data_IF_582229829709
#
_entry.id   IF_582229829709
#
_cell.length_a   1.000
_cell.length_b   1.000
_cell.length_c   1.000
_cell.angle_alpha   90.00
_cell.angle_beta   90.00
_cell.angle_gamma   90.00
#
_symmetry.space_group_name_H-M   'P 1'
#
loop_
_entity.id
_entity.type
_entity.pdbx_description
1 polymer ?
#
# COMPACT_ATOMS: atom_id res chain seq x y z
N UNK A 1 -19.54 23.17 2.21
CA UNK A 1 -20.07 21.40 1.28
C UNK A 1 -18.70 20.76 2.42
N UNK A 2 -18.57 19.60 3.39
CA UNK A 2 -17.37 19.21 3.16
C UNK A 2 -17.71 17.91 2.44
N UNK A 3 -16.61 18.05 1.51
CA UNK A 3 -16.17 16.83 0.30
C UNK A 3 -14.51 16.07 0.86
N UNK A 4 -14.82 14.72 1.13
CA UNK A 4 -13.68 14.15 0.99
C UNK A 4 -13.50 12.98 -0.32
N UNK A 5 -11.81 13.43 -0.72
CA UNK A 5 -11.26 12.28 -1.80
C UNK A 5 -10.86 10.96 -1.25
N UNK A 6 -11.27 10.05 -2.09
CA UNK A 6 -9.96 8.96 -1.39
C UNK A 6 -9.67 8.77 -3.17
N UNK A 7 -8.24 8.28 -2.83
CA UNK A 7 -7.19 8.13 -4.04
C UNK A 7 -6.76 9.74 -4.88
N UNK A 8 -6.35 9.31 -5.97
CA UNK A 8 -6.50 10.25 -7.17
C UNK A 8 -7.01 9.89 -8.08
N UNK A 9 -8.92 10.36 -8.10
CA UNK A 9 -9.64 10.33 -9.29
C UNK A 9 -9.30 10.59 -10.61
N UNK A 10 -9.15 10.38 -11.89
CA UNK A 10 -8.84 10.74 -13.01
C UNK A 10 -9.65 12.30 -13.04
N UNK A 11 -9.09 13.37 -13.64
CA UNK A 11 -10.06 15.04 -13.31
C UNK A 11 -10.58 15.01 -14.55
N UNK A 12 -10.76 14.35 -15.71
CA UNK A 12 -11.47 13.53 -16.60
C UNK A 12 -13.11 12.93 -16.00
N UNK A 13 -12.90 12.40 -15.17
CA UNK A 13 -14.14 11.37 -14.89
C UNK A 13 -14.68 11.80 -13.40
N UNK A 14 -14.32 12.35 -12.72
CA UNK A 14 -15.16 13.15 -11.67
C UNK A 14 -14.05 14.24 -11.36
N UNK A 15 -15.35 15.50 -11.19
CA UNK A 15 -14.87 16.38 -10.47
C UNK A 15 -14.63 16.65 -8.61
N UNK A 16 -13.48 17.10 -8.51
CA UNK A 16 -13.02 17.24 -7.03
C UNK A 16 -13.02 18.30 -6.77
N UNK A 17 -13.12 19.15 -5.53
CA UNK A 17 -13.36 20.14 -5.15
C UNK A 17 -11.74 20.28 -4.54
N UNK A 18 -11.34 21.89 -4.80
CA UNK A 18 -10.26 21.89 -4.40
C UNK A 18 -9.60 22.00 -3.05
N UNK A 19 -10.78 22.29 -2.26
CA UNK A 19 -11.14 22.17 -0.79
C UNK A 19 -11.36 20.82 -0.13
N UNK A 20 -11.02 19.70 -0.90
CA UNK A 20 -11.64 18.36 -0.76
C UNK A 20 -10.62 17.79 0.50
N UNK A 21 -10.99 17.35 1.31
CA UNK A 21 -10.21 16.47 2.31
C UNK A 21 -9.64 15.11 1.69
N UNK A 22 -8.51 14.92 1.60
CA UNK A 22 -7.76 13.80 1.19
C UNK A 22 -8.30 12.36 2.57
N UNK A 23 -8.46 11.62 2.08
CA UNK A 23 -8.83 10.44 3.23
C UNK A 23 -7.86 9.17 2.37
N UNK A 24 -6.81 9.26 1.36
CA UNK A 24 -6.61 7.59 0.46
C UNK A 24 -5.46 7.27 1.87
N UNK A 25 -5.13 5.96 2.02
CA UNK A 25 -3.93 5.54 3.44
C UNK A 25 -2.78 5.83 2.31
N UNK A 26 -3.34 5.40 1.08
CA UNK A 26 -1.99 5.93 0.29
C UNK A 26 -1.16 7.20 -0.07
N UNK A 27 -1.78 7.94 0.70
CA UNK A 27 -0.98 9.89 0.38
C UNK A 27 -0.40 9.76 1.40
N UNK A 28 0.58 10.20 1.99
CA UNK A 28 1.17 10.32 2.94
C UNK A 28 0.70 11.58 3.67
N UNK A 29 0.07 12.47 4.82
CA UNK A 29 0.00 13.26 5.71
C UNK A 29 -2.22 13.22 5.53
N UNK A 30 -2.30 12.46 4.45
CA UNK A 30 -3.87 12.61 4.61
C UNK A 30 -4.82 11.80 5.62
N UNK A 31 -5.92 12.49 6.23
CA UNK A 31 -6.90 12.19 7.10
C UNK A 31 -7.21 10.25 7.26
N UNK A 32 -7.47 10.06 8.07
CA UNK A 32 -8.52 8.44 8.31
C UNK A 32 -10.06 8.95 7.24
N UNK A 33 -10.17 8.32 6.69
CA UNK A 33 -11.73 7.74 6.63
C UNK A 33 -12.23 7.10 7.53
N UNK A 34 -11.82 6.09 8.37
CA UNK A 34 -12.30 5.54 9.61
C UNK A 34 -12.83 6.04 10.96
N UNK A 35 -11.79 7.36 10.83
CA UNK A 35 -12.18 7.97 11.74
C UNK A 35 -12.91 9.71 11.94
N UNK A 36 -13.50 9.58 10.66
CA UNK A 36 -14.33 10.81 10.22
C UNK A 36 -15.76 10.31 10.78
N UNK A 37 -16.13 11.11 11.25
CA UNK A 37 -17.65 11.00 12.51
C UNK A 37 -18.89 10.57 11.20
N UNK A 38 -19.48 9.95 11.74
CA UNK A 38 -21.29 9.55 10.77
C UNK A 38 -21.55 10.74 9.93
N UNK A 39 -22.20 10.85 9.32
CA UNK A 39 -22.64 12.18 8.25
C UNK A 39 -22.19 13.91 8.58
N UNK A 40 -21.06 13.25 8.90
CA UNK A 40 -20.02 14.42 8.64
C UNK A 40 -19.54 14.93 7.06
N UNK A 41 -19.83 14.54 5.77
CA UNK A 41 -20.09 14.82 4.81
C UNK A 41 -20.68 14.79 4.27
N UNK A 42 -21.22 16.27 3.45
CA UNK A 42 -21.62 15.95 2.53
C UNK A 42 -21.67 15.75 1.31
N UNK A 43 -20.44 15.48 0.62
CA UNK A 43 -20.11 14.78 -1.34
C UNK A 43 -18.91 13.92 -0.38
N UNK A 44 -18.60 12.76 -1.09
CA UNK A 44 -17.47 12.38 -1.73
C UNK A 44 -17.37 11.32 -2.75
N UNK A 45 -15.95 11.71 -3.19
CA UNK A 45 -15.65 11.59 -4.53
C UNK A 45 -14.70 10.13 -4.24
N UNK A 46 -14.68 8.88 -4.91
CA UNK A 46 -13.93 7.71 -4.58
C UNK A 46 -13.42 6.96 -5.63
N UNK A 47 -12.35 7.33 -5.56
CA UNK A 47 -11.46 6.09 -6.98
C UNK A 47 -11.31 4.77 -5.62
N UNK A 48 -12.77 3.58 -6.49
CA UNK A 48 -12.80 2.56 -5.60
C UNK A 48 -11.55 1.08 -5.66
N UNK A 49 -10.63 0.75 -4.92
CA UNK A 49 -9.73 -0.02 -4.68
C UNK A 49 -10.13 -1.08 -5.45
N UNK A 50 -8.99 -1.90 -5.55
CA UNK A 50 -9.35 -3.48 -7.20
C UNK A 50 -9.80 -4.22 -6.14
N UNK A 51 -9.29 -4.56 -5.05
CA UNK A 51 -9.38 -5.25 -4.11
C UNK A 51 -11.09 -5.43 -3.62
N UNK A 52 -12.10 -6.80 -3.74
CA UNK A 52 -13.34 -6.45 -2.93
C UNK A 52 -13.66 -6.01 -1.62
N UNK A 53 -12.71 -6.76 -0.85
CA UNK A 53 -13.06 -6.40 0.43
C UNK A 53 -12.53 -5.50 0.88
N UNK A 54 -11.24 -4.73 0.65
CA UNK A 54 -11.06 -3.16 0.60
C UNK A 54 -11.67 -2.32 -0.48
N UNK A 55 -12.57 -2.37 -1.28
CA UNK A 55 -13.37 -1.34 -1.62
C UNK A 55 -14.61 -1.90 -1.24
N UNK A 56 -15.28 -2.90 -0.67
CA UNK A 56 -16.48 -2.71 0.09
C UNK A 56 -16.20 -1.91 1.38
N UNK A 57 -15.00 -2.30 1.72
CA UNK A 57 -14.48 -1.41 3.42
C UNK A 57 -14.95 0.30 3.34
N UNK A 58 -14.04 0.66 1.89
CA UNK A 58 -13.87 2.28 1.53
C UNK A 58 -15.58 3.11 1.04
N UNK A 59 -16.16 2.16 0.53
CA UNK A 59 -17.27 2.48 -0.17
C UNK A 59 -18.19 2.46 1.28
N UNK A 60 -18.21 1.82 2.24
CA UNK A 60 -18.83 1.60 3.55
C UNK A 60 -18.35 2.53 4.38
N UNK A 61 -17.64 2.66 4.76
CA UNK A 61 -17.16 3.78 5.41
C UNK A 61 -17.39 5.23 4.72
N UNK A 62 -17.51 5.50 3.56
CA UNK A 62 -17.62 6.50 2.93
C UNK A 62 -19.23 6.41 2.82
N UNK A 63 -20.34 6.10 2.95
CA UNK A 63 -21.66 5.81 3.37
C UNK A 63 -21.70 6.28 4.37
N UNK A 64 -21.48 5.85 5.49
CA UNK A 64 -21.20 5.91 6.60
C UNK A 64 -20.89 7.50 7.60
N UNK A 65 -19.64 7.70 6.77
CA UNK A 65 -19.08 9.20 6.91
C UNK A 65 -20.37 10.64 6.12
N UNK A 66 -21.14 9.94 5.13
CA UNK A 66 -22.41 11.24 4.54
C UNK A 66 -23.49 11.20 4.87
N UNK A 67 -23.89 12.30 5.32
CA UNK A 67 -25.39 12.83 5.51
C UNK A 67 -26.16 12.26 4.47
N UNK A 68 -27.58 11.45 5.28
CA UNK A 68 -28.28 11.45 4.45
C UNK A 68 -28.14 12.52 3.36
N UNK A 69 -29.09 11.97 2.33
CA UNK A 69 -29.10 12.93 0.83
C UNK A 69 -27.34 13.53 0.28
N UNK A 70 -26.55 13.11 1.20
CA UNK A 70 -25.13 13.76 0.44
C UNK A 70 -24.83 12.55 -0.52
N UNK A 71 -24.05 13.24 -1.64
CA UNK A 71 -23.63 12.54 -2.54
C UNK A 71 -22.49 11.87 -3.00
N UNK A 72 -22.43 10.46 -3.67
CA UNK A 72 -21.19 9.75 -3.73
C UNK A 72 -20.77 9.80 -4.88
N UNK A 73 -19.53 10.26 -5.35
CA UNK A 73 -19.62 9.52 -6.83
C UNK A 73 -18.33 8.33 -6.99
N UNK A 74 -18.66 6.74 -6.76
CA UNK A 74 -17.32 6.17 -7.10
C UNK A 74 -17.28 5.51 -8.26
N UNK A 75 -16.05 5.43 -8.72
CA UNK A 75 -15.72 4.69 -9.68
C UNK A 75 -13.85 4.39 -9.86
N UNK A 76 -14.14 3.46 -10.50
CA UNK A 76 -12.91 2.11 -11.02
C UNK A 76 -13.10 2.15 -12.61
N UNK A 77 -11.97 1.18 -12.69
CA UNK A 77 -11.37 0.74 -13.74
C UNK A 77 -12.40 -0.49 -13.69
N UNK A 78 -13.27 -0.69 -15.21
CA UNK A 78 -13.82 -2.03 -15.66
C UNK A 78 -13.77 -3.02 -15.14
N UNK A 79 -12.14 -3.57 -15.29
CA UNK A 79 -11.96 -4.30 -15.34
C UNK A 79 -11.23 -4.97 -13.40
N UNK A 80 -11.14 -3.82 -12.88
CA UNK A 80 -10.84 -3.41 -11.33
C UNK A 80 -11.53 -3.31 -10.36
N UNK A 81 -13.21 -3.80 -10.43
CA UNK A 81 -13.62 -3.47 -9.62
C UNK A 81 -14.45 -2.77 -10.18
N UNK A 82 -14.27 -1.32 -10.87
CA UNK A 82 -15.68 -0.70 -11.56
C UNK A 82 -17.15 -2.03 -12.05
N UNK A 83 -16.84 -2.78 -12.77
CA UNK A 83 -18.02 -3.68 -13.09
C UNK A 83 -19.25 -4.27 -12.12
N UNK A 84 -18.37 -4.33 -10.66
CA UNK A 84 -18.89 -4.33 -9.24
C UNK A 84 -19.75 -3.21 -8.53
N UNK A 85 -19.42 -2.01 -8.71
CA UNK A 85 -19.42 -1.17 -7.94
C UNK A 85 -21.03 -1.17 -7.42
N UNK A 86 -22.00 -0.62 -9.02
CA UNK A 86 -23.44 -1.07 -8.28
C UNK A 86 -24.29 -1.65 -8.03
N UNK A 87 -23.63 -2.84 -8.04
CA UNK A 87 -24.13 -4.01 -7.01
C UNK A 87 -23.66 -4.09 -5.49
N UNK A 88 -22.31 -3.63 -5.74
CA UNK A 88 -21.87 -3.38 -4.49
C UNK A 88 -22.98 -2.39 -3.26
N UNK A 89 -22.89 -1.21 -4.10
CA UNK A 89 -23.45 -0.10 -3.51
C UNK A 89 -24.99 -0.69 -3.39
N UNK A 90 -26.08 -1.04 -4.77
CA UNK A 90 -27.50 -1.65 -3.92
C UNK A 90 -27.30 -2.51 -2.71
N UNK A 91 -26.44 -2.96 -2.89
CA UNK A 91 -26.06 -4.28 -1.77
C UNK A 91 -25.92 -3.71 -0.30
N UNK A 92 -26.16 -2.29 -0.38
CA UNK A 92 -25.68 -1.23 0.92
C UNK A 92 -27.12 -0.34 1.05
N UNK A 93 -28.20 -0.74 0.24
CA UNK A 93 -29.44 0.06 0.15
C UNK A 93 -28.88 0.95 -0.48
N UNK A 94 -28.11 1.65 -1.25
CA UNK A 94 -27.63 2.51 -1.86
C UNK A 94 -27.35 2.00 -3.23
N UNK A 95 -28.80 2.28 -4.09
CA UNK A 95 -28.67 2.14 -5.54
C UNK A 95 -28.17 3.24 -6.10
N UNK A 96 -26.95 3.43 -7.03
CA UNK A 96 -26.17 3.70 -7.69
C UNK A 96 -26.50 3.76 -9.66
N UNK A 97 -26.95 5.36 -10.18
CA UNK A 97 -26.70 5.31 -11.63
C UNK A 97 -24.94 4.90 -12.11
N UNK A 98 -25.17 3.99 -12.73
CA UNK A 98 -23.92 3.39 -13.27
C UNK A 98 -23.55 3.90 -14.73
N UNK A 99 -22.55 4.56 -14.87
CA UNK A 99 -21.90 5.50 -15.81
C UNK A 99 -20.84 4.64 -16.63
N UNK A 100 -20.98 4.23 -18.25
CA UNK A 100 -19.42 3.68 -18.28
C UNK A 100 -18.25 4.97 -18.94
N UNK A 101 -17.57 5.10 -18.74
CA UNK A 101 -16.26 6.10 -19.47
C UNK A 101 -15.00 5.96 -19.44
N UNK A 102 -14.48 6.22 -20.92
CA UNK A 102 -13.13 5.63 -20.56
C UNK A 102 -12.25 4.47 -19.97
N UNK A 103 -12.86 3.33 -20.20
CA UNK A 103 -12.94 2.14 -19.72
C UNK A 103 -12.92 1.94 -17.97
N UNK A 104 -13.76 2.82 -17.49
CA UNK A 104 -13.96 3.14 -16.22
C UNK A 104 -15.36 2.99 -15.95
N UNK A 105 -15.99 2.55 -14.96
CA UNK A 105 -17.66 2.54 -14.09
C UNK A 105 -17.55 3.84 -13.32
N UNK A 106 -18.42 4.61 -13.67
CA UNK A 106 -18.78 5.79 -12.62
C UNK A 106 -20.21 5.36 -11.88
N UNK A 107 -20.35 5.23 -10.73
CA UNK A 107 -21.43 5.15 -10.38
C UNK A 107 -21.93 6.37 -9.51
N UNK A 108 -22.90 6.92 -9.62
CA UNK A 108 -23.28 8.33 -8.94
C UNK A 108 -24.95 8.17 -7.63
N UNK A 109 -24.70 8.45 -6.88
CA UNK A 109 -25.72 8.54 -5.58
C UNK A 109 -26.03 9.19 -4.77
N UNK A 110 -26.81 9.82 -3.80
CA UNK A 110 -27.60 10.53 -2.78
C UNK A 110 -27.70 9.35 -1.69
N UNK A 111 -26.84 9.22 -0.98
CA UNK A 111 -26.95 8.60 0.52
C UNK A 111 -28.52 8.44 1.06
N UNK A 112 -29.21 7.51 0.79
CA UNK A 112 -30.55 7.34 1.48
C UNK A 112 -31.18 7.01 2.95
N UNK A 113 -31.68 8.02 3.32
CA UNK A 113 -31.95 8.23 4.75
C UNK A 113 -31.61 6.73 5.59
N UNK A 114 -32.37 5.85 5.48
CA UNK A 114 -32.15 4.85 5.96
C UNK A 114 -31.05 3.73 5.80
N UNK A 115 -29.99 4.00 4.88
CA UNK A 115 -29.19 3.18 4.29
C UNK A 115 -28.33 2.61 5.41
N UNK A 116 -28.46 1.41 5.28
CA UNK A 116 -27.93 0.86 6.94
C UNK A 116 -27.62 -0.63 6.79
N UNK A 117 -27.03 -0.75 5.21
CA UNK A 117 -26.67 -2.50 4.93
C UNK A 117 -25.24 -2.11 5.33
N UNK A 118 -24.25 -1.40 5.61
CA UNK A 118 -22.89 -1.26 4.91
C UNK A 118 -21.89 -1.49 6.33
N UNK A 119 -22.44 -2.07 7.39
CA UNK A 119 -22.03 -2.48 8.89
C UNK A 119 -21.01 -3.29 8.74
N UNK A 120 -21.27 -4.75 8.35
CA UNK A 120 -20.43 -5.69 8.07
C UNK A 120 -19.28 -5.71 7.20
N UNK A 121 -19.30 -4.81 6.06
CA UNK A 121 -18.18 -4.70 5.13
C UNK A 121 -17.30 -3.99 5.78
N UNK A 122 -17.75 -2.95 6.78
CA UNK A 122 -16.69 -1.99 7.62
C UNK A 122 -15.66 -3.06 8.59
N UNK A 123 -16.31 -4.17 9.40
CA UNK A 123 -16.43 -5.37 10.30
C UNK A 123 -15.43 -6.11 9.44
N UNK A 124 -15.80 -6.73 8.07
CA UNK A 124 -15.15 -7.59 7.40
C UNK A 124 -13.73 -6.85 6.61
N UNK A 125 -13.89 -5.82 6.32
CA UNK A 125 -12.25 -4.97 5.97
C UNK A 125 -11.43 -4.47 7.05
N UNK A 126 -11.74 -4.51 8.21
CA UNK A 126 -11.01 -3.68 9.80
C UNK A 126 -9.81 -4.82 9.70
N UNK A 127 -8.60 -3.65 10.33
CA UNK A 127 -8.12 -4.44 10.97
C UNK A 127 -7.97 -5.90 12.03
N UNK A 128 -7.18 -7.44 11.93
CA UNK A 128 -7.91 -7.92 12.72
C UNK A 128 -6.13 -8.66 12.72
N UNK A 129 -6.14 -9.65 13.64
CA UNK A 129 -4.72 -10.58 13.56
C UNK A 129 -4.99 -11.93 13.10
N UNK A 130 -4.31 -12.40 12.83
CA UNK A 130 -3.87 -13.97 11.64
C UNK A 130 -3.37 -14.70 12.18
N UNK A 131 -3.48 -15.87 13.07
CA UNK A 131 -2.73 -17.01 13.36
C UNK A 131 -1.69 -17.53 13.29
N UNK A 132 -2.11 -18.20 12.16
CA UNK A 132 -1.01 -18.60 11.57
C UNK A 132 0.47 -18.08 10.89
N UNK A 133 -0.38 -16.46 10.87
CA UNK A 133 1.00 -15.60 10.29
C UNK A 133 1.50 -15.21 11.49
N UNK A 134 0.75 -15.11 13.18
CA UNK A 134 1.81 -14.73 14.03
C UNK A 134 0.94 -12.89 13.71
N UNK A 135 0.46 -12.19 13.05
CA UNK A 135 0.56 -11.05 12.61
C UNK A 135 -0.34 -10.21 12.89
N UNK A 136 -0.87 -8.86 12.82
CA UNK A 136 -1.72 -7.79 12.56
C UNK A 136 -1.72 -7.86 11.13
N UNK A 137 -2.44 -7.61 10.87
CA UNK A 137 -2.51 -7.07 9.13
C UNK A 137 -4.29 -6.61 9.22
N UNK A 138 -4.36 -6.55 7.61
CA UNK A 138 -5.70 -6.04 7.36
C UNK A 138 -6.02 -5.61 5.50
N UNK A 139 -7.22 -6.12 5.29
CA UNK A 139 -7.67 -6.01 3.77
C UNK A 139 -7.20 -5.25 3.39
N UNK A 140 -6.23 -5.58 1.72
CA UNK A 140 -5.93 -4.32 1.02
C UNK A 140 -4.77 -4.18 1.18
N UNK A 141 -4.31 -4.31 2.12
CA UNK A 141 -2.76 -4.27 2.28
C UNK A 141 -1.59 -5.63 1.47
N UNK A 142 -0.56 -5.45 1.16
CA UNK A 142 0.10 -6.28 0.32
C UNK A 142 -0.13 -8.01 0.84
N UNK A 143 -0.41 -9.15 0.32
CA UNK A 143 -0.11 -10.07 1.11
C UNK A 143 -0.43 -10.40 2.44
N UNK A 144 -1.85 -9.80 2.83
CA UNK A 144 -2.82 -9.41 3.86
C UNK A 144 -2.85 -10.96 4.42
N UNK A 145 -3.17 -12.15 3.51
CA UNK A 145 -3.61 -12.96 4.19
C UNK A 145 -2.32 -14.14 4.29
N UNK A 146 -1.63 -14.13 4.20
CA UNK A 146 -0.35 -14.77 3.21
C UNK A 146 0.88 -14.80 3.69
N UNK A 147 1.74 -15.41 3.33
CA UNK A 147 3.30 -15.10 3.27
C UNK A 147 3.52 -15.00 1.59
N UNK A 148 3.70 -13.83 1.44
CA UNK A 148 4.17 -13.63 0.05
C UNK A 148 5.71 -14.53 -0.45
N UNK A 149 5.66 -15.30 -1.27
CA UNK A 149 6.54 -16.24 -1.88
C UNK A 149 7.81 -15.81 -2.20
N UNK A 150 8.15 -14.10 -2.93
CA UNK A 150 9.09 -13.71 -2.79
C UNK A 150 9.99 -13.23 -1.60
N UNK A 151 8.96 -13.02 -0.52
CA UNK A 151 8.81 -12.23 0.57
C UNK A 151 9.90 -13.28 1.38
N UNK A 152 9.60 -14.81 1.38
CA UNK A 152 10.17 -15.79 1.58
C UNK A 152 10.73 -16.16 1.12
N UNK A 153 11.26 -16.60 -0.03
CA UNK A 153 12.34 -16.45 -0.94
C UNK A 153 13.46 -15.29 -0.28
N UNK A 154 13.56 -14.33 -0.13
CA UNK A 154 14.20 -13.33 0.04
C UNK A 154 14.47 -13.47 1.56
N UNK A 155 14.13 -13.97 2.58
CA UNK A 155 14.13 -14.23 4.24
C UNK A 155 14.95 -15.49 3.90
N UNK A 156 14.76 -16.55 3.35
CA UNK A 156 15.52 -17.87 3.45
C UNK A 156 16.76 -17.81 2.81
N UNK A 157 17.48 -16.38 2.10
CA UNK A 157 18.57 -16.23 1.63
C UNK A 157 19.52 -14.91 1.75
N UNK A 158 18.81 -14.03 3.05
CA UNK A 158 19.29 -13.05 3.67
C UNK A 158 20.18 -13.56 4.76
N UNK A 159 21.62 -12.78 4.41
CA UNK A 159 22.47 -13.23 4.82
C UNK A 159 22.49 -12.36 6.75
N UNK A 160 23.34 -12.61 7.72
CA UNK A 160 23.53 -12.35 8.35
C UNK A 160 23.42 -10.67 8.70
N UNK A 161 22.68 -9.81 8.80
CA UNK A 161 23.20 -8.49 8.53
C UNK A 161 23.38 -7.64 9.92
N UNK A 162 24.43 -6.60 9.84
CA UNK A 162 24.75 -5.80 11.12
C UNK A 162 24.72 -4.28 10.41
N UNK A 163 24.60 -3.20 11.16
CA UNK A 163 24.97 -1.96 12.11
C UNK A 163 23.83 -1.82 11.44
N UNK A 164 23.67 -0.33 10.98
CA UNK A 164 21.99 0.80 10.49
C UNK A 164 21.54 0.16 9.12
N UNK A 165 20.61 -0.19 8.65
CA UNK A 165 19.64 -0.27 7.82
C UNK A 165 18.17 0.15 7.43
N UNK A 166 17.33 -0.11 6.27
CA UNK A 166 16.02 0.39 5.95
C UNK A 166 15.03 -1.38 4.97
N UNK A 167 13.87 -1.02 5.62
CA UNK A 167 13.52 -2.35 4.72
C UNK A 167 12.17 -0.88 4.13
N UNK A 168 12.60 -1.25 2.56
CA UNK A 168 11.73 -0.12 1.94
C UNK A 168 10.78 -1.04 1.32
N UNK A 169 9.04 -0.32 1.67
CA UNK A 169 8.38 -0.87 0.81
C UNK A 169 7.58 -2.10 2.21
N UNK A 170 8.00 -2.03 3.49
CA UNK A 170 8.26 -2.80 4.45
C UNK A 170 6.68 -3.70 4.57
N UNK A 171 5.65 -2.97 4.05
CA UNK A 171 4.59 -3.65 4.43
C UNK A 171 3.71 -4.04 5.28
N UNK A 172 3.59 -5.37 5.70
CA UNK A 172 3.22 -5.75 7.13
C UNK A 172 4.61 -5.90 8.15
N UNK A 173 5.90 -5.43 7.97
CA UNK A 173 6.90 -5.48 8.33
C UNK A 173 7.38 -6.93 8.60
N UNK A 174 7.05 -8.03 7.99
CA UNK A 174 7.40 -9.40 8.32
C UNK A 174 9.41 -9.73 7.57
N UNK A 175 9.80 -8.82 7.18
CA UNK A 175 11.37 -8.83 6.69
C UNK A 175 12.15 -8.00 7.58
N UNK A 176 11.69 -7.21 7.80
CA UNK A 176 11.64 -6.31 9.35
C UNK A 176 11.89 -7.08 10.39
N UNK A 177 10.96 -7.87 11.01
CA UNK A 177 10.99 -8.83 12.33
C UNK A 177 11.82 -9.87 11.69
N UNK A 178 12.61 -10.35 10.97
CA UNK A 178 13.62 -11.33 10.50
C UNK A 178 14.63 -10.62 10.66
N UNK A 179 15.04 -9.32 10.25
CA UNK A 179 15.94 -8.69 10.26
C UNK A 179 16.85 -8.12 12.00
N UNK A 180 15.69 -7.58 12.91
CA UNK A 180 15.81 -7.10 13.92
C UNK A 180 15.53 -8.47 14.74
N UNK A 181 15.99 -9.87 14.18
CA UNK A 181 16.19 -11.40 15.07
C UNK A 181 17.74 -10.77 15.44
N UNK A 182 18.37 -10.41 14.63
CA UNK A 182 19.97 -10.13 14.72
C UNK A 182 20.34 -9.10 15.44
N UNK A 183 21.11 -9.52 17.07
CA UNK A 183 21.87 -8.36 17.60
C UNK A 183 22.66 -7.60 17.28
N UNK A 184 23.35 -7.48 16.25
CA UNK A 184 23.93 -6.91 15.45
C UNK A 184 23.50 -6.13 14.35
N UNK A 185 22.29 -5.81 14.40
CA UNK A 185 21.73 -4.75 13.45
C UNK A 185 21.60 -4.02 14.85
N UNK A 186 21.65 -2.40 14.78
CA UNK A 186 21.60 -1.59 15.53
C UNK A 186 20.65 -0.63 15.36
N UNK A 187 19.86 0.15 14.31
CA UNK A 187 18.99 0.55 13.79
C UNK A 187 18.05 -0.04 12.99
N UNK A 188 16.61 0.02 12.28
CA UNK A 188 16.13 -0.12 11.16
C UNK A 188 15.05 0.45 10.83
N UNK A 189 15.17 1.29 9.72
CA UNK A 189 14.15 1.90 9.28
C UNK A 189 13.56 1.73 8.43
N UNK A 190 11.67 1.27 8.36
CA UNK A 190 10.70 1.07 7.67
C UNK A 190 9.99 1.83 7.17
N UNK A 191 10.19 1.98 5.60
CA UNK A 191 9.30 2.98 4.90
C UNK A 191 8.04 2.15 4.38
N UNK A 192 7.26 2.71 4.12
CA UNK A 192 6.01 2.36 4.19
C UNK A 192 4.80 3.39 3.47
N UNK A 193 4.05 3.44 1.89
CA UNK A 193 2.92 4.36 2.10
C UNK A 193 2.05 4.00 2.03
N UNK A 194 1.40 2.79 2.21
CA UNK A 194 0.25 2.47 3.09
C UNK A 194 0.24 2.72 4.45
N UNK A 195 -0.48 3.92 4.91
CA UNK A 195 -1.02 4.00 6.43
C UNK A 195 -1.33 2.56 7.21
N UNK A 196 -2.23 1.93 6.95
CA UNK A 196 -2.65 0.65 7.24
C UNK A 196 -1.44 -0.04 7.48
N UNK A 197 -0.48 -0.57 6.45
CA UNK A 197 0.60 -1.33 7.07
C UNK A 197 1.46 -0.66 7.42
N UNK A 198 1.50 -0.02 8.17
CA UNK A 198 2.48 1.56 8.81
C UNK A 198 1.83 0.93 9.86
N UNK A 199 0.38 1.41 10.04
CA UNK A 199 0.08 0.72 11.59
C UNK A 199 0.04 -1.05 12.03
N UNK A 200 -0.47 -1.82 11.13
CA UNK A 200 0.22 -3.27 11.16
C UNK A 200 1.82 -3.32 11.46
N UNK A 201 2.62 -2.79 10.74
CA UNK A 201 4.15 -3.12 10.93
C UNK A 201 4.40 -2.60 12.53
N UNK A 202 3.50 -1.33 12.82
CA UNK A 202 3.61 -1.09 14.49
C UNK A 202 3.11 -2.12 15.24
N UNK A 203 2.57 -2.59 15.10
CA UNK A 203 2.28 -3.69 16.29
C UNK A 203 3.00 -4.80 16.07
N UNK A 204 3.35 -5.61 14.35
CA UNK A 204 4.35 -6.18 14.10
C UNK A 204 5.00 -6.29 14.89
N UNK A 205 6.34 -5.45 14.60
CA UNK A 205 7.09 -5.14 14.66
C UNK A 205 7.81 -4.40 16.31
N UNK A 206 7.83 -4.51 16.79
CA UNK A 206 7.45 -4.30 18.46
C UNK A 206 9.51 -4.52 19.17
N UNK A 207 9.82 -3.54 18.29
CA UNK A 207 11.96 -3.36 18.57
C UNK A 207 11.84 -1.83 19.00
N UNK A 208 12.43 -1.66 19.86
CA UNK A 208 13.11 -0.62 20.10
C UNK A 208 14.18 0.43 19.15
N UNK A 209 14.91 -0.78 18.21
CA UNK A 209 15.88 -0.30 17.11
C UNK A 209 14.74 0.53 15.76
N UNK A 210 13.24 -0.40 15.51
CA UNK A 210 13.08 0.09 14.76
C UNK A 210 12.56 1.42 14.53
N UNK A 211 12.74 2.65 13.53
CA UNK A 211 11.62 3.41 13.37
C UNK A 211 10.47 3.04 11.50
N UNK A 212 9.41 3.30 11.95
CA UNK A 212 8.58 3.20 11.13
C UNK A 212 8.22 4.59 10.07
N UNK A 213 8.03 4.83 9.01
CA UNK A 213 7.35 6.20 8.48
C UNK A 213 6.94 5.51 7.32
N UNK A 214 5.91 6.73 7.31
CA UNK A 214 4.48 6.52 6.59
C UNK A 214 5.05 7.86 5.63
N UNK A 215 5.50 7.40 4.57
CA UNK A 215 5.98 8.31 3.51
C UNK A 215 5.84 7.00 1.87
N UNK A 216 6.02 7.85 0.98
CA UNK A 216 6.68 7.72 -0.49
C UNK A 216 7.70 7.64 -0.80
N UNK A 217 8.30 6.50 -1.04
CA UNK A 217 9.63 6.49 -1.37
C UNK A 217 10.07 7.20 -2.63
N UNK A 218 8.88 7.54 -3.75
CA UNK A 218 9.62 8.56 -4.70
C UNK A 218 9.49 10.10 -3.91
N UNK A 219 9.47 10.57 -2.81
CA UNK A 219 9.94 12.17 -2.53
C UNK A 219 11.35 11.79 -2.30
N UNK A 220 11.74 12.15 -1.93
CA UNK A 220 13.09 12.57 -1.68
C UNK A 220 13.72 12.64 0.06
N UNK A 221 14.78 12.22 0.56
CA UNK A 221 14.86 12.55 2.20
C UNK A 221 13.96 12.20 2.98
N UNK A 222 13.27 10.41 2.54
CA UNK A 222 12.52 9.91 3.49
C UNK A 222 12.91 8.38 4.01
N UNK A 223 14.47 8.36 3.02
CA UNK A 223 15.14 7.56 3.88
C UNK A 223 16.79 7.97 4.41
N UNK A 224 17.14 7.44 5.48
CA UNK A 224 17.95 8.16 6.47
C UNK A 224 19.47 7.66 5.60
N UNK A 225 20.70 8.25 5.03
CA UNK A 225 21.61 8.11 4.48
C UNK A 225 22.71 7.58 5.15
N UNK A 226 23.97 6.53 4.69
CA UNK A 226 24.89 6.30 5.58
C UNK A 226 24.42 5.05 5.88
N UNK A 227 23.28 4.08 5.28
CA UNK A 227 23.14 3.03 5.94
C UNK A 227 24.41 1.81 5.36
N UNK A 228 24.34 0.91 6.34
CA UNK A 228 25.19 -0.46 5.60
C UNK A 228 24.47 -1.62 5.17
N UNK A 229 23.01 -1.67 4.92
CA UNK A 229 22.35 -2.45 4.41
C UNK A 229 20.52 -1.84 3.94
N UNK A 230 20.22 -2.38 2.68
CA UNK A 230 18.63 -2.24 2.41
C UNK A 230 18.31 -3.41 1.91
N UNK A 231 17.21 -3.72 2.54
CA UNK A 231 16.07 -4.68 1.91
C UNK A 231 14.77 -4.41 1.67
N UNK A 232 14.19 -5.21 0.50
CA UNK A 232 12.82 -4.59 -0.25
C UNK A 232 12.62 -5.94 -1.09
N UNK A 233 11.57 -5.93 -0.79
CA UNK A 233 10.24 -6.20 -1.69
C UNK A 233 9.38 -5.54 -2.66
N UNK A 234 10.22 -4.96 -3.43
CA UNK A 234 9.04 -3.58 -4.30
C UNK A 234 8.03 -4.15 -4.90
N UNK A 235 6.96 -3.46 -4.93
CA UNK A 235 5.68 -3.30 -5.56
C UNK A 235 5.63 -3.19 -6.45
N UNK A 236 5.44 -4.39 -7.31
CA UNK A 236 5.42 -4.89 -9.10
C UNK A 236 4.37 -4.56 -9.51
N UNK A 237 2.98 -3.80 -9.00
CA UNK A 237 2.28 -3.37 -9.61
C UNK A 237 1.84 -2.22 -8.97
N UNK A 238 1.72 -0.80 -10.08
CA UNK A 238 0.67 0.08 -9.45
C UNK A 238 -0.40 0.14 -10.41
N UNK A 239 -1.62 -0.02 -9.71
CA UNK A 239 -2.71 0.54 -10.84
C UNK A 239 -2.74 -0.82 -11.84
N UNK A 240 -2.67 -1.85 -11.32
CA UNK A 240 -3.02 -3.21 -12.36
C UNK A 240 -1.59 -2.98 -13.56
N UNK A 241 -1.03 -2.46 -13.49
CA UNK A 241 0.38 -2.11 -15.16
C UNK A 241 1.58 -2.18 -14.42
N UNK A 242 2.69 -3.12 -14.88
CA UNK A 242 3.73 -3.61 -14.09
C UNK A 242 4.59 -2.15 -14.24
N UNK A 243 4.77 -1.55 -13.49
CA UNK A 243 5.59 -0.52 -12.98
C UNK A 243 6.99 -0.93 -12.75
N UNK A 244 8.06 -0.85 -13.67
CA UNK A 244 8.94 -0.93 -13.94
C UNK A 244 9.70 0.79 -13.33
N UNK A 245 8.86 1.64 -13.42
CA UNK A 245 9.88 2.98 -13.49
C UNK A 245 9.84 3.22 -11.39
N UNK A 246 8.45 2.86 -10.81
CA UNK A 246 8.61 2.49 -9.36
C UNK A 246 9.83 1.79 -9.16
N UNK A 247 9.56 0.54 -9.53
CA UNK A 247 11.10 -0.69 -8.90
C UNK A 247 12.56 -0.06 -9.08
N UNK A 248 12.64 0.60 -10.35
CA UNK A 248 13.92 1.72 -10.42
C UNK A 248 13.55 2.83 -9.47
N UNK A 249 12.81 3.42 -9.13
CA UNK A 249 12.79 4.22 -8.01
C UNK A 249 12.90 3.51 -6.53
N UNK A 250 13.00 2.79 -6.44
CA UNK A 250 13.31 1.96 -4.91
C UNK A 250 14.66 1.54 -5.12
N UNK A 251 15.12 1.09 -6.39
CA UNK A 251 16.72 0.82 -6.60
C UNK A 251 18.13 1.96 -6.56
N UNK A 252 16.96 2.85 -7.16
CA UNK A 252 17.73 4.56 -6.81
C UNK A 252 18.17 4.83 -5.37
N UNK A 253 16.93 5.09 -4.84
CA UNK A 253 16.85 5.66 -3.50
C UNK A 253 17.89 4.32 -2.35
N UNK A 254 17.51 3.45 -2.86
CA UNK A 254 18.52 2.54 -1.84
C UNK A 254 19.46 2.88 -1.92
N UNK A 255 20.23 2.80 -3.40
CA UNK A 255 21.79 2.86 -3.95
C UNK A 255 22.22 4.41 -3.00
N UNK A 256 21.15 5.65 -2.98
CA UNK A 256 21.57 6.94 -2.45
C UNK A 256 21.45 6.62 -0.86
N UNK A 257 20.95 6.01 -0.10
CA UNK A 257 21.24 5.89 1.03
C UNK A 257 22.16 4.65 1.63
N UNK A 258 22.57 3.59 1.17
CA UNK A 258 23.64 3.33 1.38
C UNK A 258 25.05 4.02 1.68
N UNK A 259 25.78 3.31 2.49
CA UNK A 259 27.33 4.32 2.48
C UNK A 259 27.91 3.23 1.56
N UNK A 260 29.72 4.06 1.36
CA UNK A 260 30.33 2.89 0.19
C UNK A 260 30.71 1.78 1.12
N UNK A 261 30.03 0.83 0.33
CA UNK A 261 30.25 -1.19 0.50
C UNK A 261 29.33 -1.10 1.13
N UNK A 262 28.21 -0.57 1.46
CA UNK A 262 26.71 -0.67 2.11
C UNK A 262 26.21 -1.65 1.03
N UNK A 263 25.16 -2.76 1.22
CA UNK A 263 24.08 -3.94 0.32
C UNK A 263 23.20 -3.80 0.17
N UNK A 264 22.18 -3.87 -0.60
CA UNK A 264 21.03 -3.96 -0.89
C UNK A 264 20.50 -5.58 -1.41
N UNK A 265 19.67 -5.76 -0.46
CA UNK A 265 19.14 -7.32 -0.63
C UNK A 265 17.89 -6.81 -1.54
N UNK A 266 17.38 -7.38 -2.48
CA UNK A 266 15.99 -6.91 -3.44
C UNK A 266 15.51 -8.54 -3.94
N UNK A 267 14.39 -8.42 -3.49
CA UNK A 267 13.77 -9.65 -4.54
C UNK A 267 12.86 -9.32 -5.50
N UNK A 268 12.71 -9.47 -6.57
CA UNK A 268 11.80 -9.47 -7.74
C UNK A 268 11.37 -10.35 -8.65
N UNK A 269 10.38 -10.37 -9.46
CA UNK A 269 9.96 -11.59 -10.59
C UNK A 269 11.09 -11.49 -11.29
N UNK A 270 11.31 -13.09 -11.95
CA UNK A 270 12.67 -13.02 -12.81
C UNK A 270 12.39 -12.63 -13.68
N UNK A 271 11.36 -11.75 -14.83
CA UNK A 271 11.17 -11.27 -15.49
C UNK A 271 11.16 -10.19 -15.46
N UNK A 272 11.39 -9.29 -14.70
CA UNK A 272 11.72 -8.14 -14.36
C UNK A 272 12.83 -7.34 -14.90
N UNK A 273 13.34 -7.06 -15.87
CA UNK A 273 14.54 -6.54 -16.06
C UNK A 273 15.30 -5.21 -15.41
N UNK A 274 15.54 -6.03 -14.03
CA UNK A 274 16.20 -4.74 -13.22
C UNK A 274 17.79 -5.00 -13.23
N UNK A 275 18.01 -5.59 -13.74
CA UNK A 275 20.19 -6.07 -13.84
C UNK A 275 20.63 -4.53 -14.49
N UNK A 276 20.30 -4.13 -15.32
CA UNK A 276 20.12 -2.54 -15.68
C UNK A 276 19.99 -1.84 -15.02
N UNK A 277 18.79 -1.36 -14.26
CA UNK A 277 19.27 -0.08 -12.46
C UNK A 277 19.85 -1.06 -11.93
N UNK A 278 20.16 -2.26 -11.41
CA UNK A 278 20.58 -2.32 -10.46
C UNK A 278 22.71 -2.23 -10.62
N UNK A 279 23.23 -2.05 -12.03
CA UNK A 279 24.14 -2.18 -12.95
C UNK A 279 24.81 -0.84 -13.09
N UNK A 280 23.55 0.28 -13.40
CA UNK A 280 23.61 1.92 -13.26
C UNK A 280 24.22 2.37 -11.65
N UNK A 281 23.17 2.14 -10.97
CA UNK A 281 22.96 2.42 -9.49
C UNK A 281 24.11 1.58 -8.22
N UNK A 282 24.90 0.33 -8.92
CA UNK A 282 25.77 -0.41 -7.92
C UNK A 282 27.14 -0.97 -8.60
N UNK A 283 28.25 -0.95 -7.93
CA UNK A 283 29.13 -1.68 -8.49
C UNK A 283 29.11 -2.55 -8.89
N UNK A 284 29.15 -3.81 -7.88
CA UNK A 284 29.03 -4.95 -7.68
C UNK A 284 27.34 -5.88 -7.90
N UNK A 285 27.03 -6.44 -8.99
CA UNK A 285 25.67 -6.71 -8.58
C UNK A 285 25.70 -8.79 -9.08
N UNK A 286 24.93 -9.37 -8.27
CA UNK A 286 24.66 -10.44 -8.10
C UNK A 286 23.60 -11.28 -8.01
N UNK A 287 23.13 -12.16 -8.72
CA UNK A 287 21.85 -13.08 -8.52
C UNK A 287 22.11 -14.19 -7.39
N UNK A 288 21.93 -14.22 -5.96
CA UNK A 288 22.29 -15.20 -5.10
C UNK A 288 21.21 -16.19 -5.16
N UNK A 289 20.18 -16.34 -5.44
CA UNK A 289 19.37 -17.35 -5.90
C UNK A 289 18.20 -17.28 -7.31
N UNK A 290 17.94 -17.94 -7.99
CA UNK A 290 16.62 -18.02 -8.52
C UNK A 290 15.47 -19.02 -8.68
N UNK A 291 14.56 -19.05 -8.11
CA UNK A 291 13.59 -19.86 -7.53
C UNK A 291 12.15 -19.36 -7.65
N UNK A 292 11.13 -20.33 -7.86
CA UNK A 292 9.76 -20.47 -7.68
C UNK A 292 9.32 -19.17 -8.62
N UNK A 293 10.16 -18.44 -9.60
CA UNK A 293 9.72 -17.60 -10.55
C UNK A 293 10.24 -15.79 -9.96
N UNK A 294 11.21 -15.76 -8.49
CA UNK A 294 11.69 -14.72 -8.44
C UNK A 294 13.41 -14.73 -8.49
N UNK A 295 13.87 -13.77 -8.40
CA UNK A 295 15.14 -13.69 -8.13
C UNK A 295 15.82 -12.95 -6.94
N UNK A 296 16.65 -13.20 -6.15
CA UNK A 296 17.04 -12.42 -5.42
C UNK A 296 18.79 -12.30 -5.65
N UNK A 297 18.61 -10.21 -5.50
CA UNK A 297 19.80 -10.02 -5.84
C UNK A 297 20.40 -9.42 -4.65
N UNK A 298 22.33 -9.34 -4.57
CA UNK A 298 22.75 -8.93 -3.38
C UNK A 298 23.63 -7.93 -4.82
N UNK A 299 23.28 -6.52 -4.32
CA UNK A 299 23.85 -5.35 -5.48
C UNK A 299 25.01 -4.23 -3.82
N UNK A 300 26.24 -4.18 -4.48
CA UNK A 300 27.12 -3.30 -3.75
C UNK A 300 27.63 -2.31 -4.01
N UNK A 301 27.61 -1.26 -3.28
CA UNK A 301 27.89 0.01 -2.94
C UNK A 301 29.38 0.84 -3.41
#
# INVERSE_FOLDING_TARGET
MRHAVYGLPPVDLAEVPGDAVQVSPLIPGSARLEDLPDGSLDAATVLAPPGTVERRYVLAHTLRALVPGGRMIALAPKDRGGARLAKELAAFDCPAADEPRRHHRICRLARPPDAAGHGDAIDEGGPRHVDNLALCTQPGIFSWDRLDPGTALLLANLPPLKGRGADLGCGLGILSRAILGSPAVTALTLVEVDRRAVEMAQRNVADPRATIVWADIRVAGTVPGSLDFVVMNPPFHDGGTEDQALGRTFIARAAEALRKGGTLWLVANAHLPYETALGAAFRDVSVTIQAGGYRVYEARK
#
